data_IF_210395358525
#
_entry.id   IF_210395358525
#
_cell.length_a   1.000
_cell.length_b   1.000
_cell.length_c   1.000
_cell.angle_alpha   90.00
_cell.angle_beta   90.00
_cell.angle_gamma   90.00
#
_symmetry.space_group_name_H-M   'P 1'
#
loop_
_entity.id
_entity.type
_entity.pdbx_description
1 polymer ?
#
# COMPACT_ATOMS: atom_id res chain seq x y z
N UNK A 1 -56.87 8.13 34.69
CA UNK A 1 -56.56 7.21 35.86
C UNK A 1 -55.37 7.52 36.82
N UNK A 2 -55.60 6.48 37.65
CA UNK A 2 -54.94 6.98 39.20
C UNK A 2 -53.71 6.25 39.26
N UNK A 3 -52.80 7.16 39.65
CA UNK A 3 -51.53 6.51 39.35
C UNK A 3 -51.29 5.48 40.24
N UNK A 4 -50.10 4.45 39.28
CA UNK A 4 -50.44 2.92 40.69
C UNK A 4 -48.74 2.99 41.77
N UNK A 5 -49.46 2.99 42.97
CA UNK A 5 -49.00 3.00 44.48
C UNK A 5 -48.33 1.36 44.70
N UNK A 6 -47.54 2.28 45.36
CA UNK A 6 -46.38 0.79 45.52
C UNK A 6 -47.47 -0.77 46.60
N UNK A 7 -48.30 -0.09 47.39
CA UNK A 7 -49.31 -1.23 47.74
C UNK A 7 -50.20 -1.51 46.72
N UNK A 8 -50.62 -0.93 45.48
CA UNK A 8 -51.03 -2.09 45.10
C UNK A 8 -49.95 -3.10 43.64
N UNK A 9 -48.91 -2.46 43.30
CA UNK A 9 -48.15 -3.60 43.02
C UNK A 9 -47.76 -4.45 43.83
N UNK A 10 -47.55 -4.56 44.95
CA UNK A 10 -47.12 -5.56 45.82
C UNK A 10 -47.74 -6.56 46.04
N UNK A 11 -49.68 -5.73 45.77
CA UNK A 11 -50.48 -6.87 45.83
C UNK A 11 -50.88 -7.52 44.62
N UNK A 12 -50.40 -7.28 43.04
CA UNK A 12 -50.61 -8.40 42.02
C UNK A 12 -50.16 -9.45 42.20
N UNK A 13 -51.33 -10.14 41.42
CA UNK A 13 -51.51 -12.10 41.34
C UNK A 13 -51.09 -12.34 40.24
N UNK A 14 -50.55 -13.52 39.95
CA UNK A 14 -50.44 -13.83 38.71
C UNK A 14 -51.37 -13.78 37.49
N UNK A 15 -52.84 -14.10 38.03
CA UNK A 15 -53.93 -13.65 37.34
C UNK A 15 -54.51 -12.70 36.81
N UNK A 16 -53.80 -11.85 37.47
CA UNK A 16 -54.54 -10.19 37.14
C UNK A 16 -54.28 -9.88 36.24
N UNK A 17 -54.85 -8.82 35.53
CA UNK A 17 -55.16 -7.93 34.63
C UNK A 17 -53.59 -7.36 34.78
N UNK A 18 -53.13 -7.25 33.69
CA UNK A 18 -51.34 -6.03 33.57
C UNK A 18 -52.55 -4.17 34.66
N UNK A 19 -51.41 -4.08 35.67
CA UNK A 19 -51.75 -3.28 36.45
C UNK A 19 -51.22 -1.79 35.44
N UNK A 20 -51.94 -0.69 35.01
CA UNK A 20 -51.59 0.72 34.07
C UNK A 20 -50.96 1.52 35.28
N UNK A 21 -49.85 2.34 34.77
CA UNK A 21 -48.98 2.94 36.11
C UNK A 21 -49.59 4.28 35.89
N UNK A 22 -50.59 4.64 35.18
CA UNK A 22 -51.77 5.78 35.10
C UNK A 22 -51.26 7.15 34.85
N UNK A 23 -49.89 7.60 35.07
CA UNK A 23 -49.01 8.15 35.10
C UNK A 23 -48.40 8.32 32.90
N UNK A 24 -47.77 7.37 32.96
CA UNK A 24 -47.26 7.52 31.67
C UNK A 24 -48.05 6.31 30.55
N UNK A 25 -48.40 6.68 29.59
CA UNK A 25 -49.52 6.28 28.36
C UNK A 25 -48.92 5.26 28.13
N UNK A 26 -49.41 3.42 27.97
CA UNK A 26 -48.85 2.49 27.38
C UNK A 26 -47.73 2.01 28.04
N UNK A 27 -47.45 2.21 29.49
CA UNK A 27 -46.39 1.64 30.38
C UNK A 27 -48.02 1.08 31.57
N UNK A 28 -47.66 -0.27 31.78
CA UNK A 28 -47.99 -0.81 32.71
C UNK A 28 -47.16 -2.12 33.28
N UNK A 29 -47.50 -2.70 34.69
CA UNK A 29 -46.94 -3.65 35.31
C UNK A 29 -47.66 -5.09 34.89
N UNK A 30 -47.46 -5.70 34.41
CA UNK A 30 -47.72 -7.40 34.07
C UNK A 30 -47.41 -8.43 35.16
N UNK A 31 -48.39 -9.19 35.38
CA UNK A 31 -47.81 -10.06 36.70
C UNK A 31 -47.20 -10.88 36.52
N UNK A 32 -46.34 -11.92 37.03
CA UNK A 32 -45.28 -12.97 36.54
C UNK A 32 -45.83 -13.54 37.93
N UNK A 33 -45.06 -15.08 37.43
CA UNK A 33 -45.76 -16.32 38.31
C UNK A 33 -45.89 -16.10 40.11
N UNK A 34 -44.96 -14.78 40.55
CA UNK A 34 -45.27 -14.89 42.05
C UNK A 34 -46.13 -13.13 42.33
N UNK A 35 -46.43 -13.81 43.45
CA UNK A 35 -47.25 -12.31 43.82
C UNK A 35 -46.64 -11.42 43.98
N UNK A 36 -46.75 -10.25 43.90
CA UNK A 36 -45.92 -9.01 44.20
C UNK A 36 -44.67 -8.96 43.70
N UNK A 37 -44.92 -10.02 42.23
CA UNK A 37 -43.83 -9.30 41.26
C UNK A 37 -44.37 -9.30 40.34
N UNK A 38 -43.64 -8.26 39.05
CA UNK A 38 -44.47 -8.24 37.50
C UNK A 38 -42.95 -8.09 36.42
N UNK A 39 -43.31 -7.76 35.49
CA UNK A 39 -42.49 -6.91 34.67
C UNK A 39 -42.95 -5.45 34.25
N UNK A 40 -42.45 -4.41 33.98
CA UNK A 40 -42.79 -3.32 33.07
C UNK A 40 -42.90 -3.60 31.74
N UNK A 41 -43.85 -2.88 31.11
CA UNK A 41 -43.73 -2.92 29.77
C UNK A 41 -44.55 -1.79 29.20
N UNK A 42 -44.14 -1.13 28.41
CA UNK A 42 -44.13 0.04 27.74
C UNK A 42 -44.61 -0.75 26.35
N UNK A 43 -45.50 -0.32 26.04
CA UNK A 43 -46.84 -0.14 24.39
C UNK A 43 -46.37 1.25 23.82
N UNK A 44 -46.24 0.80 22.75
CA UNK A 44 -46.04 2.25 21.76
C UNK A 44 -46.47 1.06 20.44
N UNK A 45 -46.58 2.53 19.49
CA UNK A 45 -46.16 2.38 17.95
C UNK A 45 -45.15 2.78 18.10
N UNK A 46 -44.62 1.91 17.12
CA UNK A 46 -43.18 2.51 16.48
C UNK A 46 -42.84 3.88 15.35
N UNK A 47 -42.75 4.60 15.40
CA UNK A 47 -42.70 5.73 14.22
C UNK A 47 -42.18 5.11 13.07
N UNK A 48 -40.95 4.36 13.25
CA UNK A 48 -40.25 3.93 12.25
C UNK A 48 -40.91 2.62 11.11
N UNK A 49 -41.79 1.37 11.89
CA UNK A 49 -41.98 0.57 11.34
C UNK A 49 -43.58 0.18 11.42
N UNK A 50 -44.51 1.54 11.99
CA UNK A 50 -45.38 1.62 11.92
C UNK A 50 -46.43 0.39 12.75
N UNK A 51 -45.47 -0.37 13.34
CA UNK A 51 -46.08 -1.83 14.19
C UNK A 51 -46.65 -1.22 15.82
N UNK A 52 -47.42 -2.34 15.92
CA UNK A 52 -47.05 -2.20 17.48
C UNK A 52 -46.32 -2.87 18.19
N UNK A 53 -45.54 -2.28 19.14
CA UNK A 53 -44.28 -3.16 19.69
C UNK A 53 -44.61 -2.90 21.78
N UNK A 54 -43.83 -3.66 22.07
CA UNK A 54 -43.85 -3.65 23.97
C UNK A 54 -42.49 -3.31 24.15
N UNK A 55 -41.60 -2.96 25.29
CA UNK A 55 -40.66 -2.33 25.24
C UNK A 55 -40.37 -2.78 27.22
N UNK A 56 -40.04 -3.99 27.49
CA UNK A 56 -39.63 -4.24 28.80
C UNK A 56 -38.65 -3.58 29.60
N UNK A 57 -38.78 -2.90 31.05
CA UNK A 57 -38.39 -1.97 31.31
C UNK A 57 -37.61 -2.17 32.65
N UNK A 58 -37.85 -4.19 32.80
CA UNK A 58 -37.19 -4.59 34.04
C UNK A 58 -38.17 -5.33 34.56
N UNK A 59 -38.38 -5.53 35.98
CA UNK A 59 -38.84 -6.22 36.88
C UNK A 59 -39.86 -5.46 37.96
N UNK A 60 -40.21 -5.89 38.62
CA UNK A 60 -40.96 -4.72 39.89
C UNK A 60 -40.64 -6.36 41.04
N UNK A 61 -40.22 -6.12 42.15
CA UNK A 61 -39.75 -4.69 42.64
C UNK A 61 -38.25 -4.23 42.35
N UNK A 62 -37.58 -5.00 41.49
CA UNK A 62 -35.99 -4.76 41.35
C UNK A 62 -35.81 -3.17 41.22
N UNK A 63 -36.30 -3.00 39.82
CA UNK A 63 -37.16 -1.34 39.31
C UNK A 63 -38.68 -0.78 40.19
N UNK A 64 -38.12 0.20 40.54
CA UNK A 64 -39.38 1.31 41.33
C UNK A 64 -40.41 1.40 40.13
N UNK A 65 -41.50 1.87 40.80
CA UNK A 65 -42.15 2.66 39.70
C UNK A 65 -41.55 3.87 39.44
N UNK A 66 -41.51 4.41 40.29
CA UNK A 66 -40.64 5.57 39.90
C UNK A 66 -39.50 5.40 38.94
N UNK A 67 -38.43 4.41 38.86
CA UNK A 67 -37.21 4.81 38.04
C UNK A 67 -38.19 3.31 36.52
N UNK A 68 -39.19 2.72 36.86
CA UNK A 68 -39.77 2.36 35.71
C UNK A 68 -40.36 3.69 34.61
N UNK A 69 -41.28 4.60 35.63
CA UNK A 69 -41.89 5.91 35.10
C UNK A 69 -40.52 6.39 34.16
N UNK A 70 -39.91 6.86 34.66
CA UNK A 70 -38.49 7.46 34.17
C UNK A 70 -37.91 6.92 32.92
N UNK A 71 -37.80 5.78 33.23
CA UNK A 71 -37.08 4.79 31.58
C UNK A 71 -38.34 5.32 30.43
N UNK A 72 -39.50 4.70 31.51
CA UNK A 72 -40.43 4.96 30.27
C UNK A 72 -40.56 6.31 29.40
N UNK A 73 -40.82 7.50 30.01
CA UNK A 73 -40.27 8.50 29.75
C UNK A 73 -39.29 8.81 28.84
N UNK A 74 -38.33 8.65 28.80
CA UNK A 74 -37.01 8.81 28.48
C UNK A 74 -37.54 8.02 26.71
N UNK A 75 -38.10 7.00 26.85
CA UNK A 75 -38.46 6.20 25.60
C UNK A 75 -39.48 6.76 24.95
N UNK A 76 -40.17 7.71 25.56
CA UNK A 76 -41.90 8.26 24.99
C UNK A 76 -41.01 9.63 24.34
N UNK A 77 -39.72 10.27 24.91
CA UNK A 77 -39.19 11.70 24.17
C UNK A 77 -38.18 10.97 23.15
N UNK A 78 -38.07 9.84 22.44
CA UNK A 78 -37.41 8.90 21.64
C UNK A 78 -38.27 8.69 20.80
N UNK A 79 -39.56 8.10 21.45
CA UNK A 79 -40.78 8.34 20.04
C UNK A 79 -40.86 9.45 19.48
N UNK A 80 -41.12 10.94 20.83
CA UNK A 80 -41.32 12.09 19.85
C UNK A 80 -40.54 12.93 18.93
N UNK A 81 -39.44 12.61 19.18
CA UNK A 81 -38.29 12.77 18.04
C UNK A 81 -38.19 11.83 16.47
N UNK A 82 -39.20 11.03 16.61
CA UNK A 82 -39.20 9.93 15.33
C UNK A 82 -38.29 8.78 15.71
N UNK A 83 -37.94 8.36 16.28
CA UNK A 83 -36.87 7.24 16.39
C UNK A 83 -37.40 5.91 17.34
N UNK A 84 -37.21 4.91 16.86
CA UNK A 84 -37.54 3.42 17.51
C UNK A 84 -36.71 2.85 18.29
N UNK A 85 -37.19 3.24 20.10
CA UNK A 85 -35.99 2.88 21.03
C UNK A 85 -35.36 1.26 20.78
N UNK A 86 -36.61 0.71 20.38
CA UNK A 86 -35.57 -0.81 20.30
C UNK A 86 -34.98 -1.40 18.97
N UNK A 87 -35.46 -0.43 18.23
CA UNK A 87 -33.98 0.07 16.50
C UNK A 87 -33.04 0.21 17.24
N UNK A 88 -32.99 1.73 17.92
CA UNK A 88 -31.42 1.99 18.83
C UNK A 88 -30.60 1.35 19.38
N UNK A 89 -31.59 0.49 20.25
CA UNK A 89 -30.70 -0.51 21.12
C UNK A 89 -30.37 -1.60 20.35
N UNK A 90 -31.18 -2.21 19.45
CA UNK A 90 -30.73 -2.79 18.41
C UNK A 90 -29.49 -2.77 17.63
N UNK A 91 -29.53 -1.41 17.24
CA UNK A 91 -28.12 -0.65 16.34
C UNK A 91 -26.93 -1.11 17.30
N UNK A 92 -27.08 -0.52 18.65
CA UNK A 92 -26.08 -0.40 19.40
C UNK A 92 -25.76 -1.97 20.02
N UNK A 93 -26.90 -2.62 19.85
CA UNK A 93 -26.11 -4.31 20.06
C UNK A 93 -25.94 -5.35 18.95
N UNK A 94 -25.76 -5.06 17.85
CA UNK A 94 -25.09 -5.57 16.76
C UNK A 94 -24.08 -6.03 17.11
N UNK A 95 -23.85 -7.09 17.80
CA UNK A 95 -22.33 -7.63 18.26
C UNK A 95 -21.96 -7.30 17.15
N UNK A 96 -20.83 -6.57 16.56
CA UNK A 96 -19.64 -6.54 15.60
C UNK A 96 -18.99 -7.39 16.15
N UNK A 97 -18.87 -8.54 14.95
CA UNK A 97 -17.49 -9.96 15.06
C UNK A 97 -16.26 -9.18 14.91
N UNK A 98 -15.61 -9.12 15.37
CA UNK A 98 -14.17 -8.44 15.85
C UNK A 98 -13.42 -9.18 15.32
N UNK A 99 -12.70 -9.33 14.10
CA UNK A 99 -12.27 -10.54 13.02
C UNK A 99 -10.64 -10.28 14.42
N UNK A 100 -10.14 -11.46 13.89
CA UNK A 100 -8.35 -11.67 13.99
C UNK A 100 -7.73 -10.89 13.31
N UNK A 101 -6.60 -10.77 13.62
CA UNK A 101 -5.71 -10.02 12.37
C UNK A 101 -5.25 -10.58 11.64
N UNK A 102 -5.32 -12.16 11.32
CA UNK A 102 -5.20 -12.38 9.91
C UNK A 102 -6.28 -12.62 9.01
N UNK A 103 -7.71 -12.52 9.44
CA UNK A 103 -8.74 -12.55 9.00
C UNK A 103 -8.96 -11.21 7.80
N UNK A 104 -8.43 -10.24 8.93
CA UNK A 104 -8.66 -8.40 8.87
C UNK A 104 -7.34 -8.17 7.73
N UNK A 105 -6.07 -9.23 7.84
CA UNK A 105 -4.81 -8.51 7.37
C UNK A 105 -5.09 -9.31 5.72
N UNK A 106 -5.96 -10.13 5.18
CA UNK A 106 -6.41 -11.32 4.27
C UNK A 106 -8.08 -10.17 3.34
N UNK A 107 -8.19 -9.63 4.69
CA UNK A 107 -9.54 -8.43 4.07
C UNK A 107 -8.89 -7.57 3.10
N UNK A 108 -7.38 -6.94 4.10
CA UNK A 108 -7.39 -5.36 3.66
C UNK A 108 -6.67 -6.03 2.42
N UNK A 109 -5.42 -6.81 2.50
CA UNK A 109 -4.85 -7.49 1.05
C UNK A 109 -5.90 -7.01 -0.02
N UNK A 110 -7.31 -8.11 0.12
CA UNK A 110 -8.60 -8.16 -1.25
C UNK A 110 -8.48 -6.92 -1.54
N UNK A 111 -9.33 -6.39 -0.94
CA UNK A 111 -9.64 -4.60 -1.32
C UNK A 111 -8.50 -3.82 -1.66
N UNK A 112 -7.28 -3.87 -0.93
CA UNK A 112 -5.76 -3.20 -1.77
C UNK A 112 -4.92 -4.03 -3.25
N UNK A 113 -5.65 -4.91 -2.95
CA UNK A 113 -4.99 -5.75 -4.52
C UNK A 113 -5.32 -5.50 -5.80
N UNK A 114 -6.72 -4.63 -6.11
CA UNK A 114 -7.26 -4.15 -7.44
C UNK A 114 -6.31 -2.81 -7.57
N UNK A 115 -5.85 -2.13 -6.55
CA UNK A 115 -4.99 -0.76 -6.51
C UNK A 115 -3.87 -0.97 -6.93
N UNK A 116 -3.17 -2.00 -6.93
CA UNK A 116 -1.90 -2.63 -6.70
C UNK A 116 -0.96 -2.75 -8.22
N UNK A 117 -0.59 -1.89 -8.94
CA UNK A 117 0.03 -1.95 -10.25
C UNK A 117 0.82 -3.07 -10.60
N UNK A 118 1.70 -3.67 -9.13
CA UNK A 118 2.97 -4.43 -9.63
C UNK A 118 2.56 -5.83 -8.33
N UNK A 119 1.85 -7.10 -9.49
CA UNK A 119 0.85 -8.00 -8.90
C UNK A 119 2.57 -8.71 -7.69
N UNK A 120 3.76 -8.74 -8.27
CA UNK A 120 4.27 -9.26 -6.72
C UNK A 120 4.45 -8.44 -5.69
N UNK A 121 4.41 -6.82 -5.84
CA UNK A 121 4.12 -6.15 -4.46
C UNK A 121 3.10 -6.92 -3.94
N UNK A 122 1.87 -7.32 -4.31
CA UNK A 122 0.52 -7.47 -3.74
C UNK A 122 1.32 -8.98 -3.41
N UNK A 123 1.52 -9.69 -3.64
CA UNK A 123 2.11 -11.01 -3.01
C UNK A 123 2.94 -11.20 -2.22
N UNK A 124 4.11 -10.05 -2.09
CA UNK A 124 4.81 -9.82 -0.70
C UNK A 124 3.96 -9.59 0.00
N UNK A 125 3.18 -8.66 0.14
CA UNK A 125 2.31 -7.84 0.97
C UNK A 125 2.31 -8.57 1.98
N UNK A 126 1.36 -9.58 1.43
CA UNK A 126 0.74 -10.60 2.28
C UNK A 126 1.37 -11.63 3.15
N UNK A 127 2.80 -12.58 1.82
CA UNK A 127 3.64 -13.37 2.45
C UNK A 127 4.50 -13.03 3.99
N UNK A 128 4.48 -11.60 3.77
CA UNK A 128 5.68 -11.11 4.63
C UNK A 128 4.40 -11.30 6.19
N UNK A 129 3.42 -10.78 6.13
CA UNK A 129 2.45 -11.15 7.06
C UNK A 129 2.66 -12.43 7.19
N UNK A 130 2.27 -13.26 6.79
CA UNK A 130 2.25 -15.00 6.90
C UNK A 130 3.56 -15.52 7.38
N UNK A 131 4.60 -14.77 7.08
CA UNK A 131 6.48 -15.03 7.88
C UNK A 131 6.73 -14.37 9.17
N UNK A 132 6.16 -13.56 9.17
CA UNK A 132 6.80 -12.52 10.46
C UNK A 132 5.35 -12.23 11.53
N UNK A 133 4.17 -12.03 11.04
CA UNK A 133 3.02 -11.55 11.99
C UNK A 133 2.25 -12.63 12.35
N UNK A 134 1.69 -13.73 11.34
CA UNK A 134 0.43 -14.10 11.56
C UNK A 134 0.90 -15.45 12.88
N UNK A 135 2.04 -16.06 12.85
CA UNK A 135 2.70 -17.05 13.97
C UNK A 135 2.19 -16.29 15.19
N UNK A 136 2.28 -15.05 15.77
CA UNK A 136 2.34 -14.56 17.03
C UNK A 136 0.95 -13.99 17.03
N UNK A 137 0.59 -13.21 15.55
CA UNK A 137 -0.78 -12.15 16.13
C UNK A 137 -1.75 -12.69 15.26
N UNK A 138 -1.85 -13.49 14.53
CA UNK A 138 -3.08 -14.14 13.60
C UNK A 138 -3.96 -14.08 14.20
N UNK A 139 -3.93 -14.69 15.38
CA UNK A 139 -5.54 -15.60 15.93
C UNK A 139 -5.90 -14.95 17.02
N UNK A 140 -5.21 -13.50 16.90
CA UNK A 140 -5.45 -12.75 18.10
C UNK A 140 -6.59 -11.41 17.83
N UNK A 141 -7.59 -11.45 18.46
CA UNK A 141 -8.69 -10.42 18.05
C UNK A 141 -8.43 -8.67 17.91
N UNK A 142 -8.84 -8.37 16.91
CA UNK A 142 -8.05 -6.81 16.60
C UNK A 142 -8.07 -5.56 17.74
N UNK A 143 -9.35 -6.47 18.52
CA UNK A 143 -9.61 -5.48 20.07
C UNK A 143 -8.81 -5.40 20.66
N UNK A 144 -7.80 -6.32 20.89
CA UNK A 144 -7.34 -6.82 22.27
C UNK A 144 -5.07 -7.25 21.75
N UNK A 145 -5.66 -6.67 20.20
CA UNK A 145 -3.96 -6.14 19.87
C UNK A 145 -3.41 -4.90 20.82
N UNK A 146 -2.34 -5.05 21.62
CA UNK A 146 -1.58 -4.01 22.67
C UNK A 146 -0.28 -3.28 21.46
N UNK A 147 0.45 -2.10 21.87
CA UNK A 147 1.47 -2.10 21.01
C UNK A 147 2.45 -2.97 21.88
N UNK A 148 2.55 -3.56 22.79
CA UNK A 148 3.38 -4.61 23.36
C UNK A 148 3.47 -5.78 22.48
N UNK A 149 2.23 -6.15 21.98
CA UNK A 149 2.25 -7.16 21.16
C UNK A 149 2.78 -7.14 20.09
N UNK A 150 2.56 -5.53 19.28
CA UNK A 150 3.20 -5.45 18.23
C UNK A 150 4.84 -5.23 18.24
N UNK A 151 4.81 -4.58 19.48
CA UNK A 151 6.70 -4.98 19.78
C UNK A 151 7.43 -6.48 19.35
N UNK A 152 6.71 -7.31 20.09
CA UNK A 152 6.94 -9.02 20.50
C UNK A 152 7.44 -8.91 19.03
N UNK A 153 6.42 -8.92 17.94
CA UNK A 153 6.40 -9.57 16.74
C UNK A 153 7.70 -8.68 15.88
N UNK A 154 7.72 -7.05 16.21
CA UNK A 154 9.17 -6.64 15.22
C UNK A 154 10.49 -6.85 16.44
N UNK A 155 10.54 -6.95 17.10
CA UNK A 155 11.60 -7.11 18.09
C UNK A 155 12.95 -8.79 17.53
N UNK A 156 12.51 -9.42 16.85
CA UNK A 156 13.50 -10.74 17.03
C UNK A 156 14.43 -10.13 15.38
N UNK A 157 13.92 -8.71 14.63
CA UNK A 157 14.17 -8.52 13.36
C UNK A 157 14.59 -7.21 13.18
N UNK A 158 14.03 -6.43 14.47
CA UNK A 158 14.23 -4.56 14.71
C UNK A 158 15.22 -4.80 14.14
N UNK A 159 16.38 -4.87 14.99
CA UNK A 159 18.11 -4.25 14.59
C UNK A 159 18.60 -4.64 13.40
N UNK A 160 18.38 -6.24 13.22
CA UNK A 160 19.38 -6.75 12.34
C UNK A 160 18.63 -6.98 10.55
N UNK A 161 17.30 -6.14 10.58
CA UNK A 161 17.05 -6.52 9.60
C UNK A 161 15.85 -4.79 9.62
N UNK A 162 16.41 -3.90 9.48
CA UNK A 162 15.60 -2.71 9.31
C UNK A 162 15.00 -2.16 8.25
N UNK A 163 15.03 -2.60 7.48
CA UNK A 163 14.35 -2.46 5.96
C UNK A 163 13.18 -3.64 6.23
N UNK A 164 13.05 -4.30 6.43
CA UNK A 164 12.17 -5.38 6.46
C UNK A 164 11.09 -5.31 8.02
N UNK A 165 11.48 -4.59 9.04
CA UNK A 165 11.04 -3.87 10.25
C UNK A 165 10.14 -3.19 9.77
N UNK A 166 10.96 -1.81 9.08
CA UNK A 166 9.65 -1.11 8.57
C UNK A 166 8.62 -1.40 7.83
N UNK A 167 8.86 -2.21 7.23
CA UNK A 167 7.96 -3.09 6.15
C UNK A 167 7.10 -3.27 6.84
N UNK A 168 7.28 -4.15 7.55
CA UNK A 168 6.31 -5.55 8.80
C UNK A 168 5.75 -3.87 9.38
N UNK A 169 6.09 -3.59 10.02
CA UNK A 169 5.39 -2.17 10.48
C UNK A 169 4.10 -1.21 9.88
N UNK A 170 4.26 -1.02 9.17
CA UNK A 170 3.46 -0.24 7.82
C UNK A 170 2.47 -1.38 7.79
N UNK A 171 2.37 -2.77 6.99
CA UNK A 171 1.58 -3.33 7.34
C UNK A 171 0.61 -3.90 8.04
N UNK A 172 1.28 -3.91 9.62
CA UNK A 172 0.40 -3.93 10.97
C UNK A 172 -0.36 -2.68 11.00
N UNK A 173 0.35 -1.42 10.55
CA UNK A 173 -0.32 -0.31 10.98
C UNK A 173 -1.68 0.17 9.92
N UNK A 174 -1.21 -0.91 9.05
CA UNK A 174 -2.31 -0.81 7.58
C UNK A 174 -3.63 -1.66 8.21
N UNK A 175 -3.16 -2.60 8.57
CA UNK A 175 -4.40 -3.47 8.71
C UNK A 175 -5.23 -3.10 10.39
N UNK A 176 -4.16 -2.65 11.27
CA UNK A 176 -4.97 -1.76 12.39
C UNK A 176 -5.69 -0.55 12.24
N UNK A 177 -5.15 0.44 11.01
CA UNK A 177 -5.77 1.48 10.64
C UNK A 177 -7.23 0.91 9.99
N UNK A 178 -6.76 -0.34 9.13
CA UNK A 178 -8.55 -0.40 8.11
C UNK A 178 -9.50 -0.63 9.73
N UNK A 179 -9.19 -1.82 10.75
CA UNK A 179 -9.80 -2.08 12.14
C UNK A 179 -10.04 -0.99 12.84
N UNK A 180 -9.69 0.26 13.01
CA UNK A 180 -10.26 1.48 13.86
C UNK A 180 -11.04 2.46 13.02
N UNK A 181 -11.00 2.06 11.66
CA UNK A 181 -12.02 2.63 10.74
C UNK A 181 -13.45 1.88 10.99
N UNK A 182 -13.01 0.49 11.13
CA UNK A 182 -14.77 -0.12 11.30
C UNK A 182 -14.96 -0.59 12.48
N UNK A 183 -14.60 0.35 13.88
CA UNK A 183 -14.98 0.37 15.06
C UNK A 183 -14.50 -0.78 15.56
N UNK A 184 -13.90 -1.48 14.77
CA UNK A 184 -13.33 -3.06 15.45
C UNK A 184 -12.25 -2.82 16.38
N UNK A 185 -11.32 -1.57 16.99
CA UNK A 185 -10.76 -1.35 17.89
C UNK A 185 -10.70 0.07 18.33
N UNK A 186 -10.43 0.92 19.41
CA UNK A 186 -10.70 1.96 20.21
C UNK A 186 -9.18 2.96 19.53
N UNK A 187 -8.46 2.28 18.75
CA UNK A 187 -6.90 3.28 18.57
C UNK A 187 -6.31 2.04 18.06
N UNK A 188 -5.37 2.51 17.42
CA UNK A 188 -4.13 2.05 16.14
C UNK A 188 -2.72 1.76 17.30
N UNK A 189 -2.60 0.53 17.88
CA UNK A 189 -1.69 0.21 18.61
C UNK A 189 0.05 0.77 18.21
N UNK A 190 -0.07 0.60 17.08
CA UNK A 190 1.23 0.63 15.90
C UNK A 190 1.88 2.02 15.97
N UNK A 191 0.84 3.35 16.83
CA UNK A 191 1.10 4.67 16.36
C UNK A 191 2.27 5.11 17.78
N UNK A 192 2.09 3.93 18.66
CA UNK A 192 3.21 4.37 19.55
C UNK A 192 4.19 3.02 19.75
N UNK A 193 4.16 2.18 19.45
CA UNK A 193 5.07 0.87 19.65
C UNK A 193 6.59 1.42 19.39
N UNK A 194 7.05 2.33 18.52
CA UNK A 194 8.05 2.76 18.63
C UNK A 194 8.96 3.80 19.99
N UNK A 195 7.88 3.73 20.59
CA UNK A 195 8.68 3.67 22.47
C UNK A 195 8.51 2.69 23.04
N UNK A 196 8.22 1.63 22.32
CA UNK A 196 8.82 0.06 23.27
C UNK A 196 9.91 -0.62 22.15
N UNK A 197 10.73 -0.12 21.57
CA UNK A 197 11.66 -0.45 20.53
C UNK A 197 12.69 0.18 20.29
N UNK A 198 13.98 -0.38 20.19
CA UNK A 198 15.40 0.42 20.25
C UNK A 198 15.51 1.51 19.19
N UNK A 199 16.03 2.39 19.59
CA UNK A 199 15.97 3.40 18.08
C UNK A 199 16.99 2.82 17.30
N UNK A 200 16.68 2.96 15.87
CA UNK A 200 17.65 3.01 14.86
C UNK A 200 18.60 3.64 14.27
N UNK A 201 19.01 3.71 13.53
CA UNK A 201 19.66 4.23 12.59
C UNK A 201 18.94 4.84 11.73
N UNK A 202 19.08 6.39 11.58
CA UNK A 202 18.51 6.93 10.64
C UNK A 202 18.41 6.34 9.07
N UNK A 203 17.45 6.40 8.19
CA UNK A 203 17.52 5.58 7.17
C UNK A 203 18.53 6.22 5.64
N UNK A 204 18.61 7.22 6.56
CA UNK A 204 19.66 8.10 5.40
C UNK A 204 20.88 7.61 5.87
N UNK A 205 21.02 7.58 6.86
CA UNK A 205 22.67 6.78 7.10
C UNK A 205 22.62 5.27 6.77
N UNK A 206 21.64 4.42 6.87
CA UNK A 206 21.69 3.53 6.40
C UNK A 206 21.62 2.79 4.28
N UNK A 207 21.01 4.13 3.54
CA UNK A 207 21.05 4.14 2.36
C UNK A 207 22.19 4.10 1.85
N UNK A 208 22.57 2.40 1.57
CA UNK A 208 23.75 2.60 0.55
C UNK A 208 23.12 3.06 -0.93
N UNK A 209 23.72 4.13 -1.22
CA UNK A 209 24.00 4.40 -2.77
C UNK A 209 23.87 2.94 -3.73
N UNK A 210 23.73 3.18 -5.02
CA UNK A 210 24.07 2.00 -6.10
C UNK A 210 25.56 2.18 -6.77
N UNK A 211 25.95 1.62 -6.44
CA UNK A 211 27.51 1.67 -6.91
C UNK A 211 27.86 1.80 -8.63
N UNK A 212 28.32 3.23 -8.99
CA UNK A 212 28.12 3.68 -10.10
C UNK A 212 29.47 3.55 -10.71
N UNK A 213 29.51 3.46 -11.89
CA UNK A 213 31.03 3.58 -12.72
C UNK A 213 31.34 4.72 -12.53
N UNK A 214 32.31 5.35 -12.48
CA UNK A 214 32.89 6.83 -12.66
C UNK A 214 32.87 7.12 -14.26
N UNK A 215 32.15 7.98 -14.71
CA UNK A 215 31.94 7.96 -16.13
C UNK A 215 33.16 8.10 -17.06
N UNK A 216 34.18 8.54 -16.59
CA UNK A 216 35.33 8.69 -17.25
C UNK A 216 36.27 7.02 -17.48
N UNK A 217 35.64 6.35 -16.91
CA UNK A 217 35.76 5.06 -16.94
C UNK A 217 35.25 4.05 -18.05
N UNK A 218 33.94 4.47 -18.09
CA UNK A 218 33.01 4.01 -19.38
C UNK A 218 33.27 3.65 -20.65
N UNK A 219 34.05 4.43 -21.24
CA UNK A 219 35.00 4.18 -22.64
C UNK A 219 35.55 2.71 -22.89
N UNK A 220 36.68 2.78 -21.66
CA UNK A 220 37.61 1.57 -21.86
C UNK A 220 37.16 0.34 -21.69
N UNK A 221 36.02 0.43 -20.71
CA UNK A 221 35.31 -0.48 -19.96
C UNK A 221 34.32 -0.96 -21.19
N UNK A 222 33.64 0.01 -22.00
CA UNK A 222 33.04 -0.50 -22.60
C UNK A 222 33.44 -1.47 -24.05
N UNK A 223 34.74 -0.61 -24.73
CA UNK A 223 35.44 -1.07 -25.85
C UNK A 223 35.92 -2.72 -25.36
N UNK A 224 36.77 -3.02 -23.56
CA UNK A 224 37.14 -3.85 -23.31
C UNK A 224 36.28 -4.80 -23.00
N UNK A 225 35.20 -4.99 -22.89
CA UNK A 225 33.83 -5.86 -22.05
C UNK A 225 32.92 -6.11 -22.10
N UNK A 226 32.11 -4.63 -22.86
CA UNK A 226 30.93 -4.66 -23.42
C UNK A 226 30.59 -4.88 -24.82
N UNK A 227 31.16 -3.96 -25.42
CA UNK A 227 31.20 -4.00 -27.18
C UNK A 227 31.85 -5.24 -27.69
N UNK A 228 30.75 -5.95 -28.41
CA UNK A 228 31.02 -6.90 -29.38
C UNK A 228 29.96 -6.99 -30.70
N UNK A 229 30.90 -7.41 -31.70
CA UNK A 229 30.31 -7.36 -32.88
C UNK A 229 30.08 -8.57 -33.09
N UNK A 230 29.85 -9.89 -32.26
CA UNK A 230 29.04 -10.66 -32.50
C UNK A 230 27.05 -10.28 -32.04
N UNK A 231 27.04 -11.34 -33.18
CA UNK A 231 25.33 -10.70 -34.01
C UNK A 231 24.68 -11.63 -32.55
N UNK A 232 24.15 -11.45 -32.40
CA UNK A 232 22.82 -11.67 -31.35
C UNK A 232 23.28 -12.01 -29.52
N UNK A 233 24.36 -11.41 -29.44
CA UNK A 233 24.77 -11.36 -27.97
C UNK A 233 24.10 -10.67 -26.70
N UNK A 234 22.98 -10.77 -27.02
CA UNK A 234 21.67 -9.94 -26.39
C UNK A 234 21.94 -9.38 -24.89
N UNK A 235 23.00 -9.79 -24.04
CA UNK A 235 23.03 -9.28 -22.76
C UNK A 235 23.64 -8.38 -23.04
N UNK A 236 24.90 -8.14 -23.88
CA UNK A 236 25.98 -7.45 -23.86
C UNK A 236 25.11 -5.96 -24.72
N UNK A 237 24.79 -6.00 -25.76
CA UNK A 237 23.55 -4.97 -26.47
C UNK A 237 22.44 -4.91 -25.52
N UNK A 238 22.27 -5.34 -24.46
CA UNK A 238 20.80 -4.52 -23.38
C UNK A 238 22.18 -3.80 -22.46
N UNK A 239 22.94 -4.45 -22.18
CA UNK A 239 24.26 -3.75 -21.49
C UNK A 239 24.50 -2.01 -21.79
N UNK A 240 25.18 -2.50 -23.28
CA UNK A 240 25.43 -1.22 -24.06
C UNK A 240 24.36 -0.37 -24.19
N UNK A 241 23.05 -1.13 -24.75
CA UNK A 241 21.94 0.03 -24.85
C UNK A 241 20.92 0.88 -23.48
N UNK A 242 21.07 0.09 -22.28
CA UNK A 242 20.63 0.65 -20.97
C UNK A 242 21.93 1.69 -20.81
N UNK A 243 23.47 1.49 -21.25
CA UNK A 243 24.60 2.60 -20.68
C UNK A 243 23.87 4.14 -22.26
N UNK A 244 23.61 3.76 -23.05
CA UNK A 244 23.63 4.72 -23.85
C UNK A 244 22.21 5.38 -23.94
N UNK A 245 21.57 4.66 -23.28
CA UNK A 245 19.84 5.36 -23.68
C UNK A 245 19.77 6.06 -21.54
N UNK A 246 20.45 5.82 -21.22
CA UNK A 246 20.41 5.90 -19.53
C UNK A 246 19.13 5.29 -18.74
N UNK A 247 18.51 4.33 -19.65
CA UNK A 247 17.05 3.84 -18.90
C UNK A 247 16.76 2.94 -17.61
N UNK A 248 16.16 2.57 -17.39
CA UNK A 248 16.03 1.60 -16.18
C UNK A 248 16.30 0.33 -16.96
N UNK A 249 17.34 -1.27 -16.27
CA UNK A 249 17.17 -2.20 -16.67
C UNK A 249 16.09 -3.02 -16.95
N UNK A 250 14.79 -2.62 -16.34
CA UNK A 250 13.88 -3.11 -16.24
C UNK A 250 12.84 -2.50 -17.69
N UNK A 251 13.08 -1.28 -17.79
CA UNK A 251 12.46 -0.66 -18.82
C UNK A 251 13.17 -1.42 -20.34
N UNK A 252 14.30 -0.99 -20.02
CA UNK A 252 15.20 -2.15 -21.63
C UNK A 252 14.98 -2.89 -21.51
N UNK A 253 14.76 -4.55 -20.24
CA UNK A 253 15.38 -6.00 -20.42
C UNK A 253 12.94 -5.96 -21.21
N UNK A 254 12.66 -5.55 -21.25
CA UNK A 254 11.28 -5.87 -21.55
C UNK A 254 10.48 -4.90 -22.79
N UNK A 255 11.60 -4.50 -23.40
CA UNK A 255 11.33 -3.58 -24.74
C UNK A 255 11.02 -4.15 -25.88
N UNK A 256 9.96 -3.53 -26.77
CA UNK A 256 9.24 -4.09 -27.37
C UNK A 256 9.68 -3.92 -28.90
N UNK A 257 9.87 -4.21 -30.11
CA UNK A 257 9.70 -4.07 -31.31
C UNK A 257 8.29 -2.85 -31.75
N UNK A 258 7.55 -2.55 -31.34
CA UNK A 258 6.36 -1.76 -31.80
C UNK A 258 6.64 -0.26 -30.59
N UNK A 259 7.43 -0.45 -29.66
CA UNK A 259 7.87 1.39 -29.30
C UNK A 259 9.12 1.98 -30.01
N UNK A 260 9.30 1.15 -30.64
CA UNK A 260 10.40 1.54 -31.52
C UNK A 260 10.19 2.31 -32.75
N UNK A 261 10.11 4.25 -33.04
CA UNK A 261 9.90 4.54 -34.50
C UNK A 261 11.44 4.74 -34.91
N UNK A 262 11.76 3.70 -35.70
CA UNK A 262 13.33 3.72 -36.86
C UNK A 262 12.97 5.47 -37.53
N UNK A 263 11.84 5.68 -37.68
CA UNK A 263 12.13 6.70 -38.84
C UNK A 263 12.30 7.92 -38.18
N UNK A 264 11.85 8.11 -36.92
CA UNK A 264 12.46 9.51 -36.08
C UNK A 264 13.47 8.85 -35.01
N UNK A 265 13.99 7.70 -34.47
CA UNK A 265 15.05 7.68 -33.88
C UNK A 265 14.48 7.53 -32.49
N UNK A 266 13.38 7.03 -32.18
CA UNK A 266 12.46 7.45 -31.22
C UNK A 266 12.56 6.07 -29.99
N UNK A 267 13.00 5.84 -28.99
CA UNK A 267 12.10 4.51 -28.15
C UNK A 267 10.87 5.31 -27.37
N UNK A 268 10.12 4.94 -27.50
CA UNK A 268 8.73 5.99 -26.14
C UNK A 268 7.89 4.53 -25.59
N UNK A 269 8.43 4.97 -24.04
CA UNK A 269 7.88 3.75 -23.16
C UNK A 269 6.95 3.79 -22.64
N UNK A 270 5.78 3.11 -22.85
CA UNK A 270 4.20 3.66 -22.33
C UNK A 270 4.27 3.61 -20.86
N UNK A 271 3.04 4.80 -20.53
CA UNK A 271 3.13 5.19 -19.32
C UNK A 271 2.61 4.08 -18.36
N UNK A 272 2.23 2.87 -18.87
CA UNK A 272 1.74 1.18 -18.17
C UNK A 272 3.64 0.77 -17.38
N UNK A 273 4.05 1.41 -18.20
CA UNK A 273 5.97 0.73 -17.45
C UNK A 273 6.66 1.30 -17.01
N UNK A 274 6.29 2.62 -16.97
CA UNK A 274 6.66 3.62 -16.58
C UNK A 274 6.78 4.03 -14.74
N UNK A 275 7.46 3.95 -14.16
CA UNK A 275 7.34 4.09 -12.25
C UNK A 275 6.41 5.62 -12.13
N UNK A 276 6.24 6.60 -12.56
CA UNK A 276 5.60 7.60 -12.73
C UNK A 276 4.59 7.44 -13.31
N UNK A 277 3.94 6.57 -14.32
CA UNK A 277 2.90 6.80 -14.91
C UNK A 277 2.86 7.67 -16.09
N UNK A 278 3.87 8.44 -16.18
CA UNK A 278 3.75 9.12 -17.50
C UNK A 278 4.78 8.34 -18.45
N UNK A 279 4.29 8.33 -20.00
CA UNK A 279 5.05 8.39 -21.02
C UNK A 279 6.35 8.74 -21.47
N UNK A 280 7.53 7.86 -21.62
CA UNK A 280 8.85 8.52 -21.36
C UNK A 280 9.38 8.50 -23.04
N UNK A 281 9.77 8.99 -23.60
CA UNK A 281 10.54 9.41 -25.31
C UNK A 281 11.95 9.44 -25.02
N UNK A 282 12.96 8.55 -25.65
CA UNK A 282 13.98 7.85 -25.39
C UNK A 282 14.57 8.61 -26.92
N UNK A 283 15.32 9.85 -27.42
CA UNK A 283 16.15 9.52 -28.42
C UNK A 283 17.07 8.86 -28.92
N UNK A 284 17.11 8.59 -29.93
CA UNK A 284 18.17 7.11 -29.96
C UNK A 284 19.28 7.81 -30.77
N UNK A 285 20.58 7.60 -30.71
CA UNK A 285 21.70 7.85 -31.02
C UNK A 285 22.04 6.89 -31.90
N UNK A 286 22.77 7.37 -33.15
CA UNK A 286 23.28 6.40 -34.21
C UNK A 286 23.76 5.00 -33.91
N UNK A 287 24.70 4.70 -32.61
CA UNK A 287 25.39 3.59 -32.28
C UNK A 287 23.74 3.16 -31.23
N UNK A 288 23.03 3.49 -30.99
CA UNK A 288 22.07 2.52 -30.19
C UNK A 288 21.08 1.96 -31.30
N UNK A 289 21.12 3.06 -32.63
CA UNK A 289 20.19 2.50 -33.60
C UNK A 289 20.48 1.36 -33.88
N UNK A 290 22.16 1.31 -34.16
CA UNK A 290 22.93 -0.34 -35.01
C UNK A 290 22.86 -1.42 -33.65
N UNK A 291 22.76 -0.88 -32.25
CA UNK A 291 22.62 -2.16 -31.34
C UNK A 291 21.32 -2.75 -31.70
N UNK A 292 20.05 -1.81 -31.98
CA UNK A 292 18.69 -2.38 -32.42
C UNK A 292 18.69 -3.21 -33.57
N UNK A 293 19.68 -2.98 -34.49
CA UNK A 293 19.70 -3.47 -35.77
C UNK A 293 20.00 -4.78 -35.47
N UNK A 294 21.20 -5.08 -35.15
CA UNK A 294 21.96 -6.38 -34.91
C UNK A 294 20.78 -7.04 -33.80
N UNK A 295 19.62 -6.66 -33.06
CA UNK A 295 19.04 -7.60 -32.80
C UNK A 295 17.67 -8.11 -33.18
N UNK A 296 17.43 -7.22 -34.34
CA UNK A 296 16.28 -8.34 -35.65
C UNK A 296 16.57 -9.34 -35.85
N UNK A 297 15.25 -10.30 -35.69
CA UNK A 297 14.98 -11.20 -36.42
C UNK A 297 15.13 -12.07 -34.83
N UNK A 298 15.50 -11.61 -33.93
CA UNK A 298 15.89 -12.79 -32.81
C UNK A 298 14.60 -13.27 -31.83
N UNK A 299 13.55 -12.07 -32.11
CA UNK A 299 12.23 -12.40 -31.60
C UNK A 299 10.91 -11.60 -32.42
N UNK A 300 10.12 -11.79 -32.15
CA UNK A 300 8.53 -10.79 -32.70
C UNK A 300 8.04 -9.91 -32.26
N UNK A 301 7.85 -9.89 -30.86
CA UNK A 301 8.23 -8.72 -30.22
C UNK A 301 9.02 -8.44 -29.19
N UNK A 302 9.65 -8.81 -28.68
CA UNK A 302 11.03 -8.69 -27.71
C UNK A 302 11.68 -8.08 -28.49
N UNK A 303 12.69 -6.78 -27.96
CA UNK A 303 14.31 -6.62 -28.24
C UNK A 303 15.45 -7.31 -27.93
N UNK A 304 15.41 -7.93 -26.49
CA UNK A 304 16.44 -8.21 -25.58
C UNK A 304 15.64 -9.69 -25.45
N UNK A 305 15.06 -10.59 -26.35
CA UNK A 305 14.54 -11.89 -25.47
C UNK A 305 15.69 -12.38 -25.22
N UNK A 306 15.31 -13.63 -23.99
CA UNK A 306 16.20 -14.93 -23.48
C UNK A 306 16.59 -15.60 -24.75
N UNK A 307 17.83 -15.55 -24.72
CA UNK A 307 18.24 -16.60 -25.88
C UNK A 307 17.38 -18.24 -26.08
N UNK A 308 17.23 -18.46 -25.11
CA UNK A 308 16.80 -20.23 -24.50
C UNK A 308 15.31 -19.87 -24.35
N UNK A 309 14.49 -18.61 -23.76
CA UNK A 309 13.05 -18.96 -22.93
C UNK A 309 12.38 -18.24 -24.32
N UNK A 310 12.74 -17.60 -25.20
CA UNK A 310 12.15 -16.41 -25.91
C UNK A 310 11.23 -15.66 -24.84
N UNK A 311 11.62 -15.09 -23.87
CA UNK A 311 10.68 -14.51 -22.92
C UNK A 311 11.73 -13.46 -22.10
N UNK A 312 11.16 -12.29 -21.56
CA UNK A 312 12.04 -11.29 -20.92
C UNK A 312 13.13 -11.84 -20.03
N UNK A 313 14.57 -11.54 -20.25
CA UNK A 313 15.43 -11.72 -19.46
C UNK A 313 14.51 -11.19 -17.70
N UNK A 314 15.94 -12.13 -17.42
CA UNK A 314 15.49 -12.17 -15.05
C UNK A 314 16.33 -10.39 -15.10
N UNK A 315 15.94 -9.82 -14.06
CA UNK A 315 16.94 -9.11 -13.32
C UNK A 315 18.23 -9.07 -13.15
N UNK A 316 18.42 -10.37 -12.73
CA UNK A 316 19.93 -10.98 -12.67
C UNK A 316 20.80 -10.68 -13.78
N UNK A 317 20.30 -10.58 -15.14
CA UNK A 317 21.38 -10.90 -15.95
C UNK A 317 22.44 -9.84 -16.08
N UNK A 318 21.82 -8.63 -16.22
CA UNK A 318 23.01 -7.66 -16.38
C UNK A 318 24.10 -7.50 -14.74
N UNK A 319 23.26 -7.39 -13.90
CA UNK A 319 24.42 -8.03 -12.31
C UNK A 319 25.05 -8.73 -12.21
N UNK A 320 24.78 -9.95 -12.91
CA UNK A 320 25.76 -11.52 -12.73
C UNK A 320 26.82 -10.78 -14.07
N UNK A 321 26.54 -10.36 -14.89
CA UNK A 321 27.13 -10.09 -15.96
C UNK A 321 28.44 -8.95 -15.66
N UNK A 322 28.05 -7.98 -15.01
CA UNK A 322 28.74 -7.08 -14.47
C UNK A 322 29.53 -7.70 -13.33
N UNK A 323 29.29 -8.20 -12.04
CA UNK A 323 29.75 -9.16 -11.29
C UNK A 323 31.27 -9.93 -12.04
N UNK A 324 30.72 -10.93 -13.34
CA UNK A 324 32.01 -11.78 -14.00
C UNK A 324 32.59 -10.91 -14.84
N UNK A 325 32.69 -9.73 -14.86
CA UNK A 325 33.56 -8.76 -15.90
C UNK A 325 34.14 -7.86 -14.70
N UNK A 326 33.43 -8.05 -13.13
CA UNK A 326 34.89 -7.19 -12.44
C UNK A 326 33.88 -5.52 -12.66
N UNK A 327 32.96 -5.11 -13.03
CA UNK A 327 33.01 -3.34 -13.37
C UNK A 327 33.29 -2.62 -12.42
N UNK A 328 34.56 -1.91 -12.21
CA UNK A 328 35.14 -0.99 -11.98
C UNK A 328 33.89 -0.13 -11.14
N UNK A 329 33.74 0.25 -9.56
CA UNK A 329 32.86 1.39 -9.15
C UNK A 329 33.45 2.23 -8.40
N UNK A 330 32.80 3.61 -8.18
CA UNK A 330 33.16 4.28 -7.21
C UNK A 330 32.79 4.14 -5.48
N UNK A 331 32.40 2.80 -5.46
CA UNK A 331 32.26 2.07 -4.40
C UNK A 331 33.02 0.89 -3.85
N UNK A 332 34.09 1.28 -2.70
CA UNK A 332 35.08 0.23 -2.25
C UNK A 332 34.21 -1.38 -2.12
N UNK A 333 35.06 -2.24 -2.69
CA UNK A 333 34.68 -3.72 -2.49
C UNK A 333 33.37 -3.97 -3.06
N UNK A 334 32.52 -2.76 -3.97
CA UNK A 334 31.45 -3.39 -5.01
C UNK A 334 31.40 -3.36 -6.40
N UNK A 335 31.09 -4.10 -6.87
CA UNK A 335 31.01 -3.94 -8.80
C UNK A 335 29.98 -2.99 -8.95
N UNK A 336 30.46 -2.36 -9.46
CA UNK A 336 29.23 -1.15 -10.48
C UNK A 336 27.57 -1.94 -11.05
N UNK A 337 27.01 -1.28 -10.53
CA UNK A 337 25.59 -2.16 -10.65
C UNK A 337 24.85 -1.27 -12.38
N UNK A 338 23.79 -1.98 -13.04
CA UNK A 338 22.97 -1.49 -14.17
C UNK A 338 22.77 -0.61 -13.68
N UNK A 339 21.91 0.53 -12.85
CA UNK A 339 21.50 1.16 -12.20
C UNK A 339 22.69 2.59 -11.86
N UNK A 340 23.45 1.69 -11.75
CA UNK A 340 24.87 3.10 -11.17
C UNK A 340 24.86 3.86 -12.39
N UNK A 341 25.02 3.55 -13.68
CA UNK A 341 25.25 3.79 -15.38
C UNK A 341 24.39 4.85 -15.20
N UNK A 342 22.87 4.98 -14.72
CA UNK A 342 22.52 6.15 -14.65
C UNK A 342 22.58 7.66 -13.71
N UNK A 343 23.36 7.29 -12.73
CA UNK A 343 24.45 8.09 -12.10
C UNK A 343 25.29 8.75 -12.75
N UNK A 344 26.22 7.61 -13.50
CA UNK A 344 27.33 8.06 -14.60
C UNK A 344 26.83 8.98 -15.46
N UNK A 345 25.76 8.56 -16.08
CA UNK A 345 25.25 9.45 -17.48
C UNK A 345 24.58 11.18 -16.24
N UNK A 346 24.39 10.76 -15.36
CA UNK A 346 23.88 12.28 -15.00
C UNK A 346 25.35 13.45 -14.44
N UNK A 347 26.55 12.47 -14.05
CA UNK A 347 27.37 13.32 -13.54
C UNK A 347 28.31 13.84 -14.64
N UNK A 348 28.36 12.75 -16.02
CA UNK A 348 28.72 13.18 -17.04
C UNK A 348 28.39 14.26 -17.71
N UNK A 349 27.03 14.52 -17.67
CA UNK A 349 26.48 15.46 -17.96
C UNK A 349 26.41 17.32 -16.70
N UNK A 350 26.73 16.66 -15.80
CA UNK A 350 26.93 17.84 -14.85
C UNK A 350 28.52 18.44 -15.16
N UNK A 351 29.32 17.30 -15.56
CA UNK A 351 30.78 17.93 -15.62
C UNK A 351 30.48 18.57 -16.95
N UNK A 352 29.85 17.77 -18.06
CA UNK A 352 30.23 18.64 -19.59
C UNK A 352 28.84 19.85 -19.70
N UNK A 353 28.20 20.57 -18.64
CA UNK A 353 28.09 21.83 -18.49
C UNK A 353 26.36 21.69 -19.04
N UNK A 354 25.59 20.30 -19.58
CA UNK A 354 24.65 20.09 -19.84
C UNK A 354 23.34 20.39 -18.60
N UNK A 355 21.85 21.43 -19.24
CA UNK A 355 21.01 21.54 -18.15
C UNK A 355 20.73 20.65 -17.15
N UNK A 356 20.43 20.81 -15.67
CA UNK A 356 20.29 19.82 -15.18
C UNK A 356 18.62 19.63 -15.49
N UNK A 357 17.80 20.46 -15.95
CA UNK A 357 16.16 19.92 -16.51
C UNK A 357 16.39 18.34 -17.41
N UNK A 358 17.76 18.87 -18.79
CA UNK A 358 17.40 17.85 -19.86
C UNK A 358 17.67 16.33 -19.06
N UNK A 359 18.85 16.97 -18.24
CA UNK A 359 19.51 15.30 -17.72
C UNK A 359 18.68 14.86 -17.10
N UNK A 360 18.17 15.71 -16.42
CA UNK A 360 16.62 14.49 -15.27
C UNK A 360 15.63 14.42 -16.00
N UNK A 361 15.09 15.35 -17.34
CA UNK A 361 14.38 14.18 -18.54
C UNK A 361 14.62 13.15 -18.69
N UNK A 362 16.00 13.03 -19.59
CA UNK A 362 16.52 12.03 -19.73
C UNK A 362 16.44 10.88 -19.08
N UNK A 363 16.60 10.70 -17.73
CA UNK A 363 15.92 9.93 -16.67
C UNK A 363 15.02 9.83 -16.29
N UNK A 364 13.69 10.44 -16.96
CA UNK A 364 12.79 10.22 -16.57
C UNK A 364 12.60 10.79 -14.91
N UNK A 365 13.36 11.51 -14.42
CA UNK A 365 13.12 11.61 -13.06
C UNK A 365 11.87 12.44 -12.82
N UNK A 366 10.53 12.64 -11.41
CA UNK A 366 9.82 13.29 -11.47
C UNK A 366 10.21 14.41 -10.41
N UNK A 367 9.63 15.71 -11.56
CA UNK A 367 10.46 17.05 -10.40
C UNK A 367 9.81 17.07 -8.83
N UNK A 368 9.88 16.98 -7.90
CA UNK A 368 9.96 17.17 -6.47
C UNK A 368 8.65 18.27 -6.19
N UNK A 369 9.02 19.28 -7.00
CA UNK A 369 7.98 20.48 -6.49
C UNK A 369 7.01 20.68 -7.64
N UNK A 370 5.78 20.58 -7.00
CA UNK A 370 4.81 20.53 -7.79
C UNK A 370 4.14 21.38 -8.66
N UNK A 371 5.02 22.86 -8.53
CA UNK A 371 4.80 23.94 -8.60
C UNK A 371 5.54 23.94 -10.22
N UNK A 372 6.89 23.99 -10.02
CA UNK A 372 8.12 23.38 -11.18
C UNK A 372 7.36 22.90 -12.35
N UNK A 373 6.94 21.54 -11.76
CA UNK A 373 5.82 20.20 -12.98
C UNK A 373 5.21 20.92 -13.70
N UNK A 374 4.20 21.93 -13.24
CA UNK A 374 3.25 22.80 -14.14
C UNK A 374 3.77 23.34 -14.62
N UNK A 375 5.01 24.03 -15.36
CA UNK A 375 5.34 24.51 -15.89
C UNK A 375 6.46 23.05 -17.08
N UNK A 376 6.79 22.36 -17.07
CA UNK A 376 7.20 21.47 -17.77
C UNK A 376 5.99 20.83 -18.54
N UNK A 377 5.56 21.68 -19.59
CA UNK A 377 4.52 21.08 -21.03
C UNK A 377 5.05 19.89 -21.67
N UNK A 378 6.39 20.60 -22.24
CA UNK A 378 7.29 19.23 -23.22
C UNK A 378 8.50 18.37 -22.62
N UNK A 379 8.59 17.60 -23.42
CA UNK A 379 10.00 16.49 -22.91
C UNK A 379 11.11 16.50 -23.41
N UNK A 380 11.20 17.91 -23.86
CA UNK A 380 12.69 18.68 -24.65
C UNK A 380 12.97 17.42 -25.23
N UNK A 381 12.47 16.87 -26.27
CA UNK A 381 12.80 15.65 -26.85
C UNK A 381 14.02 15.78 -28.08
N UNK A 382 13.77 17.39 -28.79
CA UNK A 382 14.79 17.66 -29.52
C UNK A 382 16.49 18.41 -29.23
N UNK A 383 16.21 18.83 -27.89
CA UNK A 383 17.33 19.05 -27.37
C UNK A 383 17.62 17.82 -26.51
N UNK A 384 17.33 17.42 -26.07
CA UNK A 384 17.59 15.75 -25.97
C UNK A 384 18.48 14.92 -26.86
N UNK A 385 18.46 15.51 -28.31
CA UNK A 385 19.03 14.53 -29.41
C UNK A 385 20.76 14.57 -28.96
N UNK A 386 20.95 16.00 -29.39
CA UNK A 386 22.30 16.53 -29.20
C UNK A 386 22.73 16.03 -28.00
N UNK A 387 22.35 15.73 -26.73
CA UNK A 387 22.81 15.63 -25.27
C UNK A 387 23.61 13.99 -25.72
N UNK A 388 22.33 13.36 -26.12
CA UNK A 388 21.95 12.04 -26.24
C UNK A 388 23.31 11.31 -27.09
N UNK A 389 23.48 11.93 -28.39
CA UNK A 389 24.57 11.81 -29.30
C UNK A 389 25.89 11.81 -28.77
N UNK A 390 26.05 13.02 -28.30
CA UNK A 390 26.87 13.30 -27.96
C UNK A 390 27.83 12.09 -26.65
N UNK A 391 26.94 11.94 -25.68
CA UNK A 391 26.86 11.12 -24.33
C UNK A 391 27.32 9.65 -25.23
N UNK A 392 26.60 9.10 -26.84
CA UNK A 392 26.68 7.88 -27.34
C UNK A 392 28.53 8.36 -27.60
N UNK A 393 28.64 9.11 -28.50
CA UNK A 393 30.00 9.49 -29.40
C UNK A 393 31.06 9.25 -28.03
N UNK A 394 31.04 10.19 -27.01
CA UNK A 394 31.72 9.17 -25.70
C UNK A 394 32.11 8.18 -24.93
N UNK A 395 30.71 7.24 -24.81
CA UNK A 395 30.55 5.90 -24.52
C UNK A 395 31.41 5.41 -25.42
N UNK A 396 31.83 5.17 -26.83
CA UNK A 396 32.39 4.90 -28.19
C UNK A 396 33.78 5.08 -28.47
N UNK A 397 34.26 6.15 -27.13
CA UNK A 397 35.28 7.07 -27.32
C UNK A 397 36.64 6.02 -28.09
N UNK A 398 36.73 4.92 -27.27
CA UNK A 398 37.44 3.90 -27.28
C UNK A 398 37.56 2.05 -28.01
N UNK A 399 36.31 2.44 -28.64
CA UNK A 399 35.87 1.46 -29.34
C UNK A 399 36.37 1.55 -30.91
N UNK A 400 37.07 0.53 -31.04
CA UNK A 400 38.26 0.54 -32.07
C UNK A 400 37.36 0.30 -33.74
#
# INVERSE_FOLDING_TARGET
>A
MALLTDTKARHIKPDDKPLPHGGITGLALHPSSIKGHGKWVLRYVSPVTQKRRNAGLGSYPEISIAEAARLAQTMREQLASGDDPLELKKAKTTKVIIPTFEEAARQVHTELLPGWRNQKHGKQWISTLEQHVFPVLGSVFLNEITPANVADVLRPFWMRLPETSSRVKQRIHKVMQWAWAHGHCSANPVDVVDHLLPQQVSASIRTEHQPAMPWKVIPLYVASRVYSTDRYNVTRALLLFTILTASRSGEARAMRWSEVDFKRNIWTIPSSRMKSGIKHRIPLSSQAVEILGQMRGLHEELVFPSPRKQTVLTDMVLTSFLRRTKAISDTPGRDAVAHGFRSSFRDWCSEHRYSHDIAERALAHTIKNKSEAAYHRTDLLDERRSMMQAWADYVFSSVE
#
